data_IF_259747985529
#
_entry.id   IF_259747985529
#
_cell.length_a   1.000
_cell.length_b   1.000
_cell.length_c   1.000
_cell.angle_alpha   90.00
_cell.angle_beta   90.00
_cell.angle_gamma   90.00
#
_symmetry.space_group_name_H-M   'P 1'
#
loop_
_entity.id
_entity.type
_entity.pdbx_description
1 polymer ?
#
# COMPACT_ATOMS: atom_id res chain seq x y z
N UNK A 1 14.16 -7.35 45.38
CA UNK A 1 15.09 -8.21 46.22
C UNK A 1 14.26 -9.62 46.81
N UNK A 2 15.25 -10.31 46.57
CA UNK A 2 15.54 -11.68 46.90
C UNK A 2 14.33 -12.45 48.05
N UNK A 3 14.03 -13.34 48.15
CA UNK A 3 14.65 -14.56 47.91
C UNK A 3 13.96 -16.01 48.08
N UNK A 4 14.00 -17.27 48.07
CA UNK A 4 14.28 -18.76 48.31
C UNK A 4 13.30 -19.53 47.32
N UNK A 5 13.71 -20.08 46.47
CA UNK A 5 13.35 -21.71 46.25
C UNK A 5 13.64 -22.71 47.16
N UNK A 6 12.59 -23.72 46.52
CA UNK A 6 12.85 -25.43 47.41
C UNK A 6 12.39 -26.24 46.43
N UNK A 7 13.08 -26.52 45.51
CA UNK A 7 13.14 -27.81 45.09
C UNK A 7 12.92 -29.32 45.78
N UNK A 8 12.07 -30.33 45.97
CA UNK A 8 12.50 -31.25 47.24
C UNK A 8 12.13 -32.47 46.37
N UNK A 9 13.10 -33.24 45.97
CA UNK A 9 12.91 -34.43 45.45
C UNK A 9 12.44 -35.41 46.14
N UNK A 10 11.89 -36.76 45.54
CA UNK A 10 11.16 -37.77 46.71
C UNK A 10 12.08 -39.21 45.26
N UNK A 11 12.90 -39.67 46.01
CA UNK A 11 13.47 -40.68 44.93
C UNK A 11 13.16 -42.36 45.91
N UNK A 12 12.12 -43.23 45.50
CA UNK A 12 11.90 -44.15 46.07
C UNK A 12 11.61 -45.37 44.82
N UNK A 13 12.79 -45.36 44.56
CA UNK A 13 13.08 -46.98 43.90
C UNK A 13 12.69 -48.40 44.44
N UNK A 14 12.13 -49.10 43.23
CA UNK A 14 12.25 -50.37 43.09
C UNK A 14 11.24 -51.43 42.65
N UNK A 15 11.06 -51.54 41.02
CA UNK A 15 10.80 -52.62 40.27
C UNK A 15 10.86 -52.52 38.56
N UNK A 16 12.54 -53.25 38.18
CA UNK A 16 13.11 -53.50 37.17
C UNK A 16 12.68 -54.92 36.80
N UNK A 17 12.89 -55.26 35.89
CA UNK A 17 12.27 -54.82 34.29
C UNK A 17 12.06 -56.27 33.53
N UNK A 18 11.06 -56.04 32.68
CA UNK A 18 10.72 -56.96 31.62
C UNK A 18 9.45 -56.94 31.33
N UNK A 19 8.99 -57.18 29.81
CA UNK A 19 7.83 -56.63 29.20
C UNK A 19 7.14 -55.33 29.25
N UNK A 20 7.43 -54.37 28.05
CA UNK A 20 6.88 -53.30 27.52
C UNK A 20 8.01 -52.62 26.53
N UNK A 21 8.48 -53.93 25.53
CA UNK A 21 9.22 -53.59 24.48
C UNK A 21 8.62 -53.76 22.77
N UNK A 22 7.22 -54.73 22.92
CA UNK A 22 7.33 -55.24 21.37
C UNK A 22 6.19 -54.17 20.97
N UNK A 23 4.84 -53.47 21.70
CA UNK A 23 3.90 -52.40 21.31
C UNK A 23 4.41 -51.11 20.68
N UNK A 24 5.76 -50.40 21.13
CA UNK A 24 6.28 -49.02 20.94
C UNK A 24 7.04 -49.33 19.52
N UNK A 25 7.30 -50.48 18.77
CA UNK A 25 7.93 -50.35 18.02
C UNK A 25 7.15 -50.23 16.46
N UNK A 26 5.94 -51.65 16.53
CA UNK A 26 4.76 -51.44 15.67
C UNK A 26 4.00 -50.14 15.10
N UNK A 27 3.75 -49.54 15.96
CA UNK A 27 3.19 -47.88 16.20
C UNK A 27 4.12 -46.86 15.56
N UNK A 28 5.23 -46.83 16.25
CA UNK A 28 6.22 -45.97 15.46
C UNK A 28 6.34 -46.35 13.92
N UNK A 29 6.25 -47.37 13.32
CA UNK A 29 6.53 -47.91 12.37
C UNK A 29 5.39 -47.56 11.53
N UNK A 30 3.72 -47.62 12.47
CA UNK A 30 2.69 -47.42 11.16
C UNK A 30 2.86 -45.68 11.11
N UNK A 31 3.07 -44.91 12.05
CA UNK A 31 3.49 -43.68 12.12
C UNK A 31 4.11 -42.88 11.05
N UNK A 32 4.87 -43.50 10.86
CA UNK A 32 6.33 -43.23 10.19
C UNK A 32 5.77 -44.11 8.52
N UNK A 33 5.13 -44.38 8.50
CA UNK A 33 4.39 -44.96 7.21
C UNK A 33 3.32 -44.05 6.60
N UNK A 34 2.86 -43.70 7.69
CA UNK A 34 1.36 -42.84 7.43
C UNK A 34 2.18 -41.22 6.92
N UNK A 35 3.19 -41.14 8.06
CA UNK A 35 3.62 -39.57 7.83
C UNK A 35 4.74 -39.03 6.26
N UNK A 36 5.45 -40.37 6.64
CA UNK A 36 5.61 -40.25 4.58
C UNK A 36 4.62 -40.56 3.59
N UNK A 37 3.58 -41.01 3.70
CA UNK A 37 3.36 -41.11 2.78
C UNK A 37 1.71 -39.74 2.57
N UNK A 38 1.94 -39.26 3.72
CA UNK A 38 1.20 -37.62 3.64
C UNK A 38 2.30 -36.47 3.26
N UNK A 39 3.74 -36.96 3.73
CA UNK A 39 5.33 -36.05 3.26
C UNK A 39 5.16 -35.76 1.34
N UNK A 40 4.83 -37.06 0.77
CA UNK A 40 4.91 -37.15 -0.48
C UNK A 40 3.63 -36.77 -1.39
N UNK A 41 2.95 -36.02 -0.71
CA UNK A 41 1.17 -35.83 -0.97
C UNK A 41 1.52 -34.42 -1.15
N UNK A 42 2.08 -33.64 -0.91
CA UNK A 42 2.32 -32.24 -0.61
C UNK A 42 3.34 -31.68 -1.34
N UNK A 43 3.95 -32.96 -2.55
CA UNK A 43 4.57 -31.95 -3.96
C UNK A 43 4.33 -32.48 -5.05
N UNK A 44 3.89 -31.27 -6.41
CA UNK A 44 3.47 -32.54 -7.33
C UNK A 44 4.32 -32.95 -7.67
N UNK A 45 6.22 -32.92 -7.81
CA UNK A 45 6.98 -33.68 -8.36
C UNK A 45 7.02 -35.18 -7.69
N UNK A 46 6.13 -35.64 -6.99
CA UNK A 46 6.56 -36.91 -6.37
C UNK A 46 5.63 -37.84 -6.69
N UNK A 47 5.26 -38.17 -7.94
CA UNK A 47 4.33 -38.83 -8.30
C UNK A 47 4.65 -40.31 -8.73
N UNK A 48 5.57 -40.19 -9.31
CA UNK A 48 6.28 -41.59 -10.07
C UNK A 48 6.94 -42.21 -8.82
N UNK A 49 7.40 -41.55 -7.75
CA UNK A 49 8.00 -42.37 -6.21
C UNK A 49 7.22 -42.91 -5.60
N UNK A 50 6.02 -42.77 -5.42
CA UNK A 50 4.81 -43.15 -4.60
C UNK A 50 4.30 -44.10 -5.15
N UNK A 51 4.45 -44.31 -6.48
CA UNK A 51 4.08 -45.51 -7.20
C UNK A 51 5.04 -46.36 -7.44
N UNK A 52 6.12 -46.01 -7.17
CA UNK A 52 7.36 -46.84 -7.47
C UNK A 52 7.11 -47.58 -6.15
N UNK A 53 6.99 -47.30 -5.26
CA UNK A 53 7.15 -47.85 -3.33
C UNK A 53 6.16 -48.76 -3.05
N UNK A 54 4.79 -48.44 -4.03
CA UNK A 54 3.50 -49.46 -3.80
C UNK A 54 3.96 -50.68 -4.66
N UNK A 55 4.56 -50.69 -5.52
CA UNK A 55 5.42 -51.81 -6.41
C UNK A 55 5.93 -52.94 -5.99
N UNK A 56 6.73 -52.33 -4.54
CA UNK A 56 7.73 -52.77 -4.38
C UNK A 56 7.24 -53.96 -2.68
N UNK A 57 5.95 -53.37 -2.28
CA UNK A 57 5.25 -54.13 -1.05
C UNK A 57 3.76 -55.06 -1.78
N UNK A 58 4.19 -56.18 -1.58
CA UNK A 58 3.72 -57.19 -1.77
C UNK A 58 2.48 -57.07 -0.63
N UNK A 59 1.16 -56.42 -0.82
CA UNK A 59 0.16 -56.57 0.33
C UNK A 59 -0.97 -56.23 -0.85
N UNK A 60 -1.59 -57.15 -0.79
CA UNK A 60 -2.56 -57.58 -1.99
C UNK A 60 -4.31 -57.28 -1.04
N UNK A 61 -4.54 -57.04 0.19
CA UNK A 61 -5.90 -56.83 0.84
C UNK A 61 -6.02 -55.25 1.32
N UNK A 62 -4.98 -55.20 2.45
CA UNK A 62 -5.17 -53.83 3.15
C UNK A 62 -4.97 -52.78 1.95
N UNK A 63 -4.05 -53.05 1.20
CA UNK A 63 -3.00 -51.96 0.00
C UNK A 63 -4.65 -51.01 -0.57
N UNK A 64 -5.77 -52.13 -1.08
CA UNK A 64 -6.62 -51.26 -1.56
C UNK A 64 -7.64 -50.48 -0.75
N UNK A 65 -7.99 -50.80 0.20
CA UNK A 65 -8.54 -49.86 1.11
C UNK A 65 -7.79 -48.85 1.84
N UNK A 66 -6.53 -48.82 1.58
CA UNK A 66 -5.17 -47.71 1.86
C UNK A 66 -5.75 -46.92 0.99
N UNK A 67 -5.41 -47.38 -0.63
CA UNK A 67 -5.41 -46.34 -1.59
C UNK A 67 -6.75 -45.89 -1.68
N UNK A 68 -8.12 -46.37 -0.97
CA UNK A 68 -9.47 -45.57 -1.02
C UNK A 68 -9.67 -44.91 -0.17
N UNK A 69 -9.10 -44.75 1.03
CA UNK A 69 -9.26 -44.02 2.22
C UNK A 69 -8.08 -42.80 1.60
N UNK A 70 -7.09 -42.88 1.25
CA UNK A 70 -6.27 -42.22 1.49
C UNK A 70 -6.66 -41.40 -0.11
N UNK A 71 -7.25 -42.09 -1.39
CA UNK A 71 -7.90 -41.35 -2.31
C UNK A 71 -9.06 -40.26 -1.99
N UNK A 72 -9.71 -40.86 -1.14
CA UNK A 72 -11.20 -39.84 -0.63
C UNK A 72 -10.83 -38.70 0.31
N UNK A 73 -9.73 -38.79 1.20
CA UNK A 73 -8.93 -37.51 1.46
C UNK A 73 -8.05 -36.69 0.75
N UNK A 74 -7.55 -37.02 -0.27
CA UNK A 74 -6.89 -36.56 -1.33
C UNK A 74 -8.15 -35.71 -1.76
N UNK A 75 -9.31 -36.41 -2.31
CA UNK A 75 -10.31 -35.58 -2.89
C UNK A 75 -10.86 -34.50 -1.93
N UNK A 76 -11.28 -35.01 -1.11
CA UNK A 76 -11.44 -33.75 0.45
C UNK A 76 -10.69 -32.91 0.77
N UNK A 77 -9.68 -33.16 0.68
CA UNK A 77 -8.49 -31.84 0.27
C UNK A 77 -8.31 -31.16 -0.61
N UNK A 78 -8.68 -31.98 -1.96
CA UNK A 78 -8.53 -31.44 -3.08
C UNK A 78 -9.96 -30.02 -2.99
N UNK A 79 -11.05 -31.21 -2.65
CA UNK A 79 -12.29 -30.14 -2.60
C UNK A 79 -12.42 -28.48 -1.47
N UNK A 80 -11.35 -29.04 -0.37
CA UNK A 80 -11.07 -28.05 0.14
C UNK A 80 -10.49 -27.02 -0.08
N UNK A 81 -9.61 -27.75 -1.00
CA UNK A 81 -8.33 -26.26 -1.65
C UNK A 81 -8.26 -25.82 -2.59
N UNK A 82 -9.71 -26.24 -3.39
CA UNK A 82 -10.40 -25.81 -5.06
C UNK A 82 -11.61 -25.11 -4.22
N UNK A 83 -12.39 -25.12 -3.10
CA UNK A 83 -13.08 -24.06 -2.50
C UNK A 83 -12.66 -23.09 -1.77
N UNK A 84 -11.68 -23.18 -1.07
CA UNK A 84 -10.81 -21.83 -0.84
C UNK A 84 -9.94 -20.70 -1.13
N UNK A 85 -9.38 -22.06 -2.38
CA UNK A 85 -9.00 -20.83 -3.72
C UNK A 85 -10.53 -20.22 -4.19
N UNK A 86 -11.34 -20.79 -4.66
CA UNK A 86 -11.74 -19.96 -5.31
C UNK A 86 -13.01 -18.90 -4.51
N UNK A 87 -13.01 -19.23 -3.15
CA UNK A 87 -13.62 -17.87 -2.65
C UNK A 87 -12.70 -17.47 -2.08
N UNK A 88 -11.40 -17.28 -2.38
CA UNK A 88 -10.41 -16.18 -1.92
C UNK A 88 -10.34 -15.19 -3.10
N UNK A 89 -10.39 -16.41 -4.42
CA UNK A 89 -10.15 -15.63 -5.75
C UNK A 89 -11.03 -14.70 -5.90
N UNK A 90 -12.68 -14.97 -5.26
CA UNK A 90 -14.15 -14.20 -5.71
C UNK A 90 -14.06 -13.03 -4.70
N UNK A 91 -13.27 -13.06 -3.57
CA UNK A 91 -13.29 -11.75 -2.70
C UNK A 91 -12.10 -10.59 -3.10
N UNK A 92 -11.17 -11.44 -3.80
CA UNK A 92 -9.93 -10.81 -4.02
C UNK A 92 -10.79 -9.96 -5.56
N UNK A 93 -11.31 -10.88 -6.14
CA UNK A 93 -11.91 -10.13 -7.40
C UNK A 93 -12.58 -8.71 -6.43
N UNK A 94 -13.57 -9.38 -5.64
CA UNK A 94 -15.00 -8.40 -5.36
C UNK A 94 -13.89 -6.96 -4.43
N UNK A 95 -12.91 -6.84 -4.00
CA UNK A 95 -11.94 -6.07 -3.03
C UNK A 95 -11.78 -5.37 -4.00
N UNK A 96 -10.96 -5.91 -5.37
CA UNK A 96 -10.12 -5.05 -6.80
C UNK A 96 -11.43 -4.28 -7.40
N UNK A 97 -12.49 -4.83 -7.60
CA UNK A 97 -13.70 -4.21 -8.11
C UNK A 97 -14.07 -3.04 -6.90
N UNK A 98 -14.42 -3.51 -6.01
CA UNK A 98 -14.69 -2.05 -5.38
C UNK A 98 -13.54 -1.17 -5.05
N UNK A 99 -12.49 -1.49 -5.04
CA UNK A 99 -11.22 -0.10 -5.11
C UNK A 99 -11.19 0.64 -6.31
N UNK A 100 -11.67 -0.22 -7.43
CA UNK A 100 -11.64 0.36 -8.69
C UNK A 100 -13.23 1.59 -8.68
N UNK A 101 -13.78 0.78 -8.17
CA UNK A 101 -15.45 1.35 -8.09
C UNK A 101 -15.10 2.51 -7.31
N UNK A 102 -14.65 2.70 -5.88
CA UNK A 102 -14.30 4.11 -5.14
C UNK A 102 -13.31 4.98 -5.78
N UNK A 103 -12.32 4.65 -6.42
CA UNK A 103 -11.53 5.27 -7.68
C UNK A 103 -12.39 5.86 -8.51
N UNK A 104 -13.55 5.03 -9.19
CA UNK A 104 -14.03 5.65 -10.21
C UNK A 104 -15.34 6.53 -10.04
N UNK A 105 -15.89 6.43 -8.85
CA UNK A 105 -16.89 7.24 -8.19
C UNK A 105 -16.51 8.65 -7.11
N UNK A 106 -14.83 8.92 -6.93
CA UNK A 106 -14.27 9.94 -6.74
C UNK A 106 -13.83 10.96 -7.43
N UNK A 107 -13.76 10.14 -8.90
CA UNK A 107 -13.35 11.37 -9.81
C UNK A 107 -15.04 11.56 -10.38
N UNK A 108 -16.04 10.73 -10.77
CA UNK A 108 -17.28 10.84 -11.33
C UNK A 108 -17.80 12.03 -10.53
N UNK A 109 -18.28 11.63 -9.05
CA UNK A 109 -18.77 12.60 -8.29
C UNK A 109 -18.16 14.49 -8.17
N UNK A 110 -16.79 14.47 -8.56
CA UNK A 110 -16.45 15.87 -8.81
C UNK A 110 -16.90 16.50 -9.54
N UNK A 111 -17.26 15.95 -10.89
CA UNK A 111 -17.89 16.15 -12.33
C UNK A 111 -19.37 16.26 -11.73
N UNK A 112 -20.08 15.15 -11.14
CA UNK A 112 -21.19 15.29 -11.38
C UNK A 112 -21.70 16.90 -10.29
N UNK A 113 -20.99 16.56 -9.33
CA UNK A 113 -21.36 17.91 -8.53
C UNK A 113 -21.15 19.37 -9.22
N UNK A 114 -20.36 19.27 -10.15
CA UNK A 114 -19.43 20.62 -10.36
C UNK A 114 -19.98 20.76 -12.13
N UNK A 115 -21.10 20.06 -12.24
CA UNK A 115 -21.73 19.89 -13.93
C UNK A 115 -21.38 21.20 -14.81
N UNK A 116 -22.21 21.89 -14.17
CA UNK A 116 -22.02 23.57 -14.99
C UNK A 116 -20.98 24.52 -14.44
N UNK A 117 -19.81 23.78 -13.86
CA UNK A 117 -18.35 24.61 -13.66
C UNK A 117 -18.17 25.24 -14.75
N UNK A 118 -17.73 26.27 -15.21
CA UNK A 118 -16.76 26.50 -16.24
C UNK A 118 -15.32 26.67 -15.85
N UNK A 119 -15.22 27.19 -15.06
CA UNK A 119 -13.59 27.37 -14.02
C UNK A 119 -13.68 26.92 -12.61
N UNK A 120 -12.48 25.24 -12.09
CA UNK A 120 -12.71 24.51 -11.50
C UNK A 120 -11.66 25.65 -10.69
N UNK A 121 -11.25 26.71 -10.89
CA UNK A 121 -10.53 27.92 -9.84
C UNK A 121 -11.96 28.76 -9.37
N UNK A 122 -12.95 29.03 -9.84
CA UNK A 122 -14.51 29.42 -8.90
C UNK A 122 -14.82 29.54 -8.17
N UNK A 123 -14.92 29.61 -6.86
CA UNK A 123 -15.16 29.81 -5.36
C UNK A 123 -16.46 28.20 -5.50
N UNK A 124 -17.23 28.88 -6.13
CA UNK A 124 -18.27 27.88 -6.11
C UNK A 124 -17.92 26.60 -6.85
N UNK A 125 -17.42 26.13 -7.86
CA UNK A 125 -17.02 25.11 -8.00
C UNK A 125 -16.11 24.35 -6.92
N UNK A 126 -15.05 25.22 -6.41
CA UNK A 126 -14.50 24.75 -5.07
C UNK A 126 -14.97 24.06 -4.01
N UNK A 127 -16.08 24.28 -3.69
CA UNK A 127 -17.11 24.31 -2.96
C UNK A 127 -17.74 23.14 -3.27
N UNK A 128 -18.04 23.21 -4.57
CA UNK A 128 -19.11 21.88 -4.77
C UNK A 128 -18.49 20.01 -5.27
N UNK A 129 -17.17 20.88 -5.52
CA UNK A 129 -15.98 19.47 -5.63
C UNK A 129 -15.69 19.20 -4.15
N UNK A 130 -15.49 20.25 -3.33
CA UNK A 130 -15.22 19.69 -2.00
C UNK A 130 -16.30 18.79 -1.36
N UNK A 131 -17.73 19.25 -1.15
CA UNK A 131 -18.62 18.45 -0.63
C UNK A 131 -18.87 17.09 -1.58
N UNK A 132 -18.54 17.05 -2.61
CA UNK A 132 -18.25 16.01 -3.89
C UNK A 132 -17.05 14.81 -2.78
N UNK A 133 -16.31 15.64 -2.74
CA UNK A 133 -14.98 14.47 -2.40
C UNK A 133 -15.32 14.09 -1.01
N UNK A 134 -16.14 14.80 0.18
CA UNK A 134 -16.37 14.74 1.18
C UNK A 134 -17.11 13.51 1.55
N UNK A 135 -18.55 13.47 0.22
CA UNK A 135 -19.61 12.41 0.07
C UNK A 135 -18.89 11.15 -0.28
N UNK A 136 -17.88 11.38 -1.32
CA UNK A 136 -17.29 10.29 -1.73
C UNK A 136 -16.75 9.08 -0.73
N UNK A 137 -15.83 10.32 0.21
CA UNK A 137 -15.11 9.65 0.83
C UNK A 137 -15.68 9.02 2.66
N UNK A 138 -16.62 9.61 2.33
CA UNK A 138 -17.72 8.86 3.90
C UNK A 138 -18.03 7.71 3.39
N UNK A 139 -18.58 7.81 1.92
CA UNK A 139 -19.08 6.07 1.30
C UNK A 139 -18.08 5.22 1.27
N UNK A 140 -16.94 5.89 0.74
CA UNK A 140 -15.47 4.93 0.60
C UNK A 140 -15.03 3.78 1.48
N UNK A 141 -15.42 5.07 3.27
CA UNK A 141 -14.54 4.74 4.03
C UNK A 141 -14.99 4.00 4.76
N UNK A 142 -16.86 4.18 4.84
CA UNK A 142 -17.79 3.31 5.04
C UNK A 142 -17.91 1.74 4.75
N UNK A 143 -17.83 1.76 3.02
CA UNK A 143 -17.95 0.68 2.54
C UNK A 143 -16.57 -0.37 2.89
N UNK A 144 -15.42 0.28 2.92
CA UNK A 144 -13.81 -0.46 3.25
C UNK A 144 -14.35 -0.80 4.59
N UNK A 145 -14.29 -0.15 5.75
CA UNK A 145 -14.79 -0.31 7.21
C UNK A 145 -15.58 -1.81 6.80
N UNK A 146 -16.63 -2.19 6.27
CA UNK A 146 -17.88 -2.86 6.24
C UNK A 146 -17.31 -3.91 6.03
N UNK A 147 -16.18 -4.18 4.61
CA UNK A 147 -15.38 -5.09 4.21
C UNK A 147 -14.30 -5.75 4.75
N UNK A 148 -12.99 -4.54 5.54
CA UNK A 148 -12.32 -5.28 6.73
C UNK A 148 -12.68 -5.89 7.71
N UNK A 149 -13.95 -4.82 8.75
CA UNK A 149 -14.09 -5.87 9.53
C UNK A 149 -14.79 -7.49 10.14
N UNK A 150 -14.42 -8.29 8.42
CA UNK A 150 -14.85 -9.15 8.55
C UNK A 150 -14.06 -10.23 8.62
N UNK A 151 -12.54 -9.32 8.26
CA UNK A 151 -11.08 -9.97 8.46
C UNK A 151 -10.24 -9.53 10.34
N UNK A 152 -10.74 -8.51 10.36
CA UNK A 152 -9.91 -7.99 11.09
C UNK A 152 -11.05 -6.99 12.06
N UNK A 153 -10.35 -7.26 13.65
CA UNK A 153 -10.12 -6.40 14.85
C UNK A 153 -10.60 -4.80 14.78
N UNK A 154 -9.95 -4.69 14.00
CA UNK A 154 -9.05 -3.07 14.15
C UNK A 154 -9.25 -2.41 13.09
N UNK A 155 -10.57 -2.21 11.70
CA UNK A 155 -10.62 -2.15 10.89
C UNK A 155 -9.83 -0.81 10.23
N UNK A 156 -9.96 0.10 10.88
CA UNK A 156 -9.40 1.98 10.88
C UNK A 156 -7.75 1.86 10.98
N UNK A 157 -7.30 0.65 11.76
CA UNK A 157 -5.83 1.05 12.09
C UNK A 157 -5.29 0.25 10.57
N UNK A 158 -6.03 -1.07 10.24
CA UNK A 158 -5.79 -1.19 8.96
C UNK A 158 -5.67 -0.26 7.87
N UNK A 159 -6.78 1.13 7.70
CA UNK A 159 -6.97 2.01 7.12
C UNK A 159 -6.10 2.92 6.77
N UNK A 160 -4.83 2.77 8.67
CA UNK A 160 -4.20 4.06 8.69
C UNK A 160 -4.86 5.09 9.59
N UNK A 161 -6.05 5.27 10.03
CA UNK A 161 -6.63 5.90 10.47
C UNK A 161 -6.81 5.89 11.71
N UNK A 162 -5.07 6.09 12.69
CA UNK A 162 -5.14 6.38 13.52
C UNK A 162 -4.48 7.34 14.31
N UNK A 163 -4.11 7.01 15.67
CA UNK A 163 -3.15 8.72 15.85
C UNK A 163 -1.90 7.71 16.86
N UNK A 164 -1.58 6.71 16.49
CA UNK A 164 -0.23 5.87 16.99
C UNK A 164 0.92 6.41 16.07
N UNK A 165 1.59 6.86 15.95
CA UNK A 165 2.91 7.02 15.78
C UNK A 165 2.68 8.31 15.19
N UNK A 166 1.40 9.42 15.18
CA UNK A 166 1.35 10.41 14.27
C UNK A 166 2.20 11.65 13.80
N UNK A 167 2.68 11.77 15.19
CA UNK A 167 4.10 12.81 15.12
C UNK A 167 4.86 12.27 13.78
N UNK A 168 5.07 11.28 14.23
CA UNK A 168 6.28 10.49 13.33
C UNK A 168 5.60 10.42 11.96
N UNK A 169 4.50 10.03 11.92
CA UNK A 169 3.89 10.05 10.25
C UNK A 169 3.82 11.36 9.25
N UNK A 170 4.00 12.20 10.85
CA UNK A 170 3.76 14.10 9.78
C UNK A 170 5.52 14.43 9.87
N UNK A 171 6.39 14.20 10.46
CA UNK A 171 7.13 14.78 10.43
C UNK A 171 8.27 14.39 9.88
N UNK A 172 8.73 12.76 9.62
CA UNK A 172 9.29 11.99 8.61
C UNK A 172 9.09 12.10 7.52
N UNK A 173 8.09 11.46 7.31
CA UNK A 173 7.85 12.39 5.94
C UNK A 173 7.81 12.87 4.95
N UNK A 174 7.31 14.32 6.17
CA UNK A 174 7.57 15.43 5.54
C UNK A 174 9.37 16.05 5.28
N UNK A 175 10.28 15.69 6.14
CA UNK A 175 11.27 16.03 5.73
C UNK A 175 11.96 14.80 4.90
N UNK A 176 11.53 13.80 4.67
CA UNK A 176 11.90 13.04 3.35
C UNK A 176 11.13 13.54 2.50
N UNK A 177 10.13 13.91 2.46
CA UNK A 177 9.83 14.59 0.93
C UNK A 177 10.88 15.77 0.44
N UNK A 178 10.66 16.58 2.12
CA UNK A 178 11.74 17.94 1.43
C UNK A 178 13.07 17.86 1.20
N UNK A 179 13.67 16.59 1.33
CA UNK A 179 15.18 16.13 1.45
C UNK A 179 14.87 16.00 -0.44
N UNK A 180 13.68 15.27 -0.87
CA UNK A 180 13.86 15.33 -2.71
C UNK A 180 13.41 16.41 -3.18
N UNK A 181 12.88 17.80 -2.52
CA UNK A 181 13.21 18.96 -3.08
C UNK A 181 13.90 19.64 -2.83
N UNK A 182 15.60 19.58 -2.02
CA UNK A 182 16.20 20.13 -1.91
C UNK A 182 16.55 21.06 -3.04
N UNK A 183 16.83 21.00 -4.03
CA UNK A 183 16.62 21.89 -4.83
C UNK A 183 16.28 22.93 -5.26
N UNK A 184 14.87 22.93 -5.04
CA UNK A 184 13.83 23.82 -5.40
C UNK A 184 14.21 24.96 -3.48
N UNK A 185 14.45 24.21 -2.64
CA UNK A 185 14.62 25.02 -1.27
C UNK A 185 15.84 25.65 -1.68
N UNK A 186 16.85 25.08 -2.59
CA UNK A 186 17.68 26.36 -2.92
C UNK A 186 17.75 27.41 -3.75
N UNK A 187 16.99 26.59 -4.28
CA UNK A 187 16.36 28.09 -5.45
C UNK A 187 15.76 28.92 -4.64
N UNK A 188 14.35 28.61 -4.12
CA UNK A 188 13.62 29.38 -3.00
C UNK A 188 14.60 30.10 -1.95
N UNK A 189 15.53 29.68 -1.49
CA UNK A 189 16.71 30.88 -0.52
C UNK A 189 17.32 31.61 -1.58
N UNK A 190 18.08 31.34 -2.94
CA UNK A 190 19.26 31.94 -3.81
C UNK A 190 17.78 33.19 -4.04
N UNK A 191 16.42 33.36 -4.60
CA UNK A 191 15.55 34.41 -4.65
C UNK A 191 15.21 34.65 -3.48
N UNK A 192 15.50 34.82 -2.54
CA UNK A 192 15.37 35.57 -1.26
C UNK A 192 13.60 35.27 -0.60
N UNK A 193 13.12 34.59 -1.21
CA UNK A 193 11.82 33.77 -0.74
C UNK A 193 11.35 33.18 0.57
N UNK A 194 12.60 33.01 1.11
CA UNK A 194 12.30 31.88 2.52
C UNK A 194 11.63 32.51 3.27
N UNK A 195 11.96 34.08 3.58
CA UNK A 195 11.41 35.25 4.26
C UNK A 195 9.60 34.72 4.35
N UNK A 196 9.04 34.82 3.42
CA UNK A 196 7.60 34.42 2.88
C UNK A 196 7.01 33.25 3.77
N UNK A 197 7.92 32.15 4.27
CA UNK A 197 7.30 30.76 4.98
C UNK A 197 7.40 31.34 6.51
N UNK A 198 7.91 32.79 6.87
CA UNK A 198 7.93 32.70 8.32
C UNK A 198 7.37 33.93 8.75
N UNK A 199 6.68 34.55 7.64
CA UNK A 199 6.08 35.93 7.73
C UNK A 199 4.22 35.38 7.36
N UNK A 200 3.86 35.75 8.89
CA UNK A 200 2.30 35.30 9.21
C UNK A 200 1.35 36.25 8.69
N UNK A 201 1.52 37.63 7.94
CA UNK A 201 0.64 38.23 7.44
C UNK A 201 0.34 37.25 5.74
N UNK A 202 1.67 36.49 5.03
CA UNK A 202 1.28 36.00 3.76
C UNK A 202 0.92 35.01 4.12
N UNK A 203 0.92 33.75 5.55
CA UNK A 203 0.08 32.91 6.00
C UNK A 203 -1.18 33.29 5.98
N UNK A 204 -1.20 34.48 6.27
CA UNK A 204 -3.03 34.49 6.60
C UNK A 204 -3.68 35.04 5.22
N UNK A 205 -3.10 35.38 4.43
CA UNK A 205 -3.46 35.58 3.11
C UNK A 205 -3.62 33.97 2.60
N UNK A 206 -2.83 33.34 2.35
CA UNK A 206 -3.21 31.96 2.03
C UNK A 206 -4.05 31.29 2.71
N UNK A 207 -4.06 30.85 4.15
CA UNK A 207 -5.20 30.87 4.12
C UNK A 207 -6.44 31.57 4.23
N UNK A 208 -6.82 32.74 3.57
CA UNK A 208 -7.96 33.56 3.36
C UNK A 208 -8.38 33.04 1.50
N UNK A 209 -7.04 32.52 1.09
CA UNK A 209 -7.55 32.10 -0.56
C UNK A 209 -7.93 30.54 -0.67
N UNK A 210 -9.08 30.46 -0.88
CA UNK A 210 -10.02 28.70 -1.29
C UNK A 210 -8.98 27.95 -1.98
N UNK A 211 -8.29 28.42 -3.20
CA UNK A 211 -7.64 28.40 -4.17
C UNK A 211 -6.28 27.64 -3.28
N UNK A 212 -5.68 28.06 -2.46
CA UNK A 212 -4.29 27.46 -1.21
C UNK A 212 -4.97 26.58 -0.86
N UNK A 213 -5.94 26.91 0.14
CA UNK A 213 -6.35 25.85 1.05
C UNK A 213 -7.20 24.61 0.22
N UNK A 214 -7.27 24.70 -0.84
CA UNK A 214 -7.74 23.39 -1.56
C UNK A 214 -6.84 22.62 -2.24
N UNK A 215 -5.33 23.34 -2.95
CA UNK A 215 -4.23 22.64 -3.05
C UNK A 215 -3.70 22.06 -2.18
N UNK A 216 -3.34 22.90 -0.89
CA UNK A 216 -2.53 22.43 0.10
C UNK A 216 -3.31 21.33 1.25
N UNK A 217 -4.66 21.56 1.45
CA UNK A 217 -4.85 20.79 2.60
C UNK A 217 -6.35 20.18 1.95
N UNK A 218 -7.45 20.30 1.10
CA UNK A 218 -8.41 19.68 1.24
C UNK A 218 -8.80 18.61 -0.25
N UNK A 219 -7.48 18.82 -0.83
CA UNK A 219 -7.43 18.18 -2.25
C UNK A 219 -6.29 16.66 -1.44
N UNK A 220 -5.30 17.08 -0.93
CA UNK A 220 -4.30 16.18 -0.03
C UNK A 220 -4.81 15.19 0.46
N UNK A 221 -5.85 15.56 1.55
CA UNK A 221 -6.36 14.97 2.82
C UNK A 221 -7.78 14.31 1.89
N UNK A 222 -8.21 14.92 1.08
CA UNK A 222 -9.53 13.94 0.44
C UNK A 222 -9.28 12.86 -0.72
N UNK A 223 -8.33 13.12 -1.60
CA UNK A 223 -7.26 12.07 -2.48
C UNK A 223 -6.85 11.21 -1.22
N UNK A 224 -6.02 11.37 -0.59
CA UNK A 224 -4.97 10.41 0.08
C UNK A 224 -6.26 9.12 1.11
N UNK A 225 -7.64 9.81 1.58
CA UNK A 225 -8.34 9.04 1.77
C UNK A 225 -8.90 8.17 1.55
N UNK A 226 -9.29 9.05 0.07
CA UNK A 226 -10.18 8.07 -0.69
C UNK A 226 -8.85 6.62 -1.51
N UNK A 227 -8.15 7.01 -1.78
CA UNK A 227 -6.47 6.19 -2.60
C UNK A 227 -6.23 5.34 -1.90
N UNK A 228 -5.72 5.91 -0.59
CA UNK A 228 -4.51 4.94 0.44
C UNK A 228 -5.46 4.62 1.35
N UNK A 229 -6.21 5.30 2.44
CA UNK A 229 -7.38 4.49 3.23
C UNK A 229 -8.24 3.28 2.67
N UNK A 230 -8.73 4.03 1.27
CA UNK A 230 -9.69 2.52 0.85
C UNK A 230 -9.19 2.07 -0.07
N UNK A 231 -9.03 2.66 -1.09
CA UNK A 231 -8.59 1.95 -2.51
C UNK A 231 -7.35 0.75 -2.28
N UNK A 232 -5.91 1.46 -1.82
CA UNK A 232 -4.84 0.39 -1.65
C UNK A 232 -5.12 -0.77 -0.33
N UNK A 233 -6.07 0.17 1.22
CA UNK A 233 -5.83 -1.07 1.61
C UNK A 233 -6.64 -2.19 1.35
N UNK A 234 -8.02 -2.16 0.37
CA UNK A 234 -8.66 -3.39 -0.44
C UNK A 234 -7.95 -4.29 -1.58
N UNK A 235 -6.83 -3.12 -2.09
CA UNK A 235 -5.94 -3.91 -2.82
C UNK A 235 -4.93 -4.72 -2.17
N UNK A 236 -4.37 -4.63 -1.15
CA UNK A 236 -3.82 -4.64 0.03
C UNK A 236 -4.49 -6.37 0.67
N UNK A 237 -5.20 -6.04 0.21
CA UNK A 237 -6.13 -7.83 0.84
C UNK A 237 -6.13 -8.65 -0.27
N UNK A 238 -5.63 -8.84 -1.52
CA UNK A 238 -5.42 -9.00 -2.82
C UNK A 238 -3.63 -9.27 -3.13
N UNK A 239 -2.69 -8.77 -2.79
CA UNK A 239 -1.74 -8.46 -3.39
C UNK A 239 -0.43 -8.31 -2.50
N UNK A 240 0.67 -8.67 -2.85
CA UNK A 240 1.96 -8.22 -1.93
C UNK A 240 1.65 -6.61 -1.64
N UNK A 241 2.24 -6.00 -0.71
CA UNK A 241 2.64 -5.06 -0.24
C UNK A 241 3.54 -4.12 -1.74
N UNK A 242 4.68 -4.74 -2.16
CA UNK A 242 4.86 -4.26 -3.19
C UNK A 242 4.52 -3.77 -4.77
N UNK A 243 3.18 -5.40 -5.05
CA UNK A 243 2.09 -5.08 -5.81
C UNK A 243 1.61 -3.94 -5.82
N UNK A 244 0.98 -3.84 -4.57
CA UNK A 244 0.36 -2.76 -3.95
C UNK A 244 0.35 -1.12 -4.58
N UNK A 245 1.89 -0.91 -4.66
CA UNK A 245 2.96 0.04 -4.84
C UNK A 245 2.59 0.55 -6.57
N UNK A 246 2.46 -0.45 -6.76
CA UNK A 246 2.42 0.02 -8.57
C UNK A 246 1.33 -0.31 -8.97
N UNK A 247 0.56 -0.71 -8.64
CA UNK A 247 -1.00 -1.56 -9.18
C UNK A 247 -2.08 0.02 -8.43
N UNK A 248 -2.24 0.29 -7.23
CA UNK A 248 -3.34 0.81 -6.66
C UNK A 248 -3.12 2.52 -7.18
N UNK A 249 -1.57 2.95 -7.99
CA UNK A 249 -2.30 4.36 -8.60
C UNK A 249 -2.61 4.46 -9.68
N UNK A 250 -2.78 3.26 -10.39
CA UNK A 250 -2.84 3.46 -12.18
C UNK A 250 -4.44 3.95 -12.70
N UNK A 251 -5.46 3.57 -11.20
CA UNK A 251 -7.02 4.35 -12.08
C UNK A 251 -6.98 5.87 -11.60
N UNK A 252 -6.08 6.26 -10.50
CA UNK A 252 -6.03 7.84 -10.50
C UNK A 252 -5.16 8.02 -11.57
N UNK A 253 -3.87 7.85 -12.17
CA UNK A 253 -3.40 7.99 -12.97
C UNK A 253 -4.06 8.68 -14.49
N UNK A 254 -4.50 7.42 -14.75
CA UNK A 254 -5.26 6.88 -15.71
C UNK A 254 -6.43 8.00 -16.18
N UNK A 255 -7.21 8.29 -15.03
CA UNK A 255 -8.07 9.47 -14.83
C UNK A 255 -7.98 10.44 -15.53
N UNK A 256 -6.30 10.43 -15.66
CA UNK A 256 -6.17 12.77 -15.94
C UNK A 256 -5.98 12.27 -17.88
N UNK A 257 -6.03 11.48 -18.59
CA UNK A 257 -6.00 10.74 -19.95
C UNK A 257 -7.70 11.57 -20.63
N UNK A 258 -8.49 11.33 -19.55
CA UNK A 258 -9.82 11.55 -20.46
C UNK A 258 -10.02 13.68 -20.91
N UNK A 259 -8.63 14.22 -19.91
CA UNK A 259 -9.10 15.67 -20.51
C UNK A 259 -7.95 15.56 -21.74
N UNK A 260 -7.76 14.88 -22.73
CA UNK A 260 -7.18 15.20 -23.84
C UNK A 260 -7.98 15.55 -24.95
N UNK A 261 -9.52 15.06 -24.58
CA UNK A 261 -10.46 16.17 -25.40
C UNK A 261 -10.98 17.32 -25.39
N UNK A 262 -10.24 17.34 -23.91
CA UNK A 262 -10.78 19.04 -23.56
C UNK A 262 -9.94 19.96 -23.75
N UNK A 263 -8.24 19.40 -24.27
CA UNK A 263 -7.26 20.30 -24.22
C UNK A 263 -7.74 20.47 -26.41
N UNK A 264 -7.95 19.29 -26.48
CA UNK A 264 -8.27 19.68 -28.06
C UNK A 264 -9.54 20.65 -28.46
N UNK A 265 -10.54 20.62 -27.47
CA UNK A 265 -11.22 21.53 -27.86
C UNK A 265 -11.13 22.86 -27.32
N UNK A 266 -10.07 22.95 -26.35
CA UNK A 266 -9.51 24.28 -26.24
C UNK A 266 -8.09 24.82 -27.20
N UNK A 267 -8.24 24.44 -27.88
CA UNK A 267 -7.77 24.58 -29.53
C UNK A 267 -6.18 24.00 -29.58
N UNK A 268 -6.05 23.39 -28.60
CA UNK A 268 -4.26 22.78 -28.67
C UNK A 268 -4.11 21.63 -29.95
N UNK A 269 -2.96 21.35 -29.92
CA UNK A 269 -3.16 20.33 -31.16
C UNK A 269 -3.10 18.73 -30.64
N UNK A 270 -3.72 17.86 -31.29
CA UNK A 270 -3.93 16.42 -30.56
C UNK A 270 -2.38 15.98 -30.11
N UNK A 271 -1.27 16.35 -31.12
CA UNK A 271 0.31 15.88 -29.87
C UNK A 271 0.64 16.73 -28.78
N UNK A 272 -0.15 18.36 -29.17
CA UNK A 272 0.31 18.71 -27.60
C UNK A 272 -0.90 18.35 -26.35
N UNK A 273 -1.80 18.02 -27.11
CA UNK A 273 -2.70 17.87 -25.49
C UNK A 273 -2.56 16.31 -25.25
N UNK A 274 -2.20 15.29 -26.17
CA UNK A 274 -1.52 13.77 -25.53
C UNK A 274 -0.41 13.78 -24.75
N UNK A 275 0.69 14.59 -25.25
CA UNK A 275 1.89 14.52 -24.57
C UNK A 275 2.15 15.42 -23.52
N UNK A 276 0.85 16.61 -23.22
CA UNK A 276 0.61 16.87 -22.11
C UNK A 276 0.17 16.17 -20.90
N UNK A 277 -1.05 15.50 -21.49
CA UNK A 277 -1.93 14.42 -20.71
C UNK A 277 -0.83 13.04 -19.86
N UNK A 278 0.21 12.47 -21.19
CA UNK A 278 0.72 11.77 -20.81
C UNK A 278 1.87 12.25 -19.65
N UNK A 279 2.59 13.68 -19.74
CA UNK A 279 3.56 13.92 -18.87
C UNK A 279 2.97 14.15 -17.32
N UNK A 280 1.39 14.63 -17.80
CA UNK A 280 0.37 15.05 -16.22
C UNK A 280 0.21 13.25 -15.57
N UNK A 281 -0.39 12.54 -16.42
CA UNK A 281 -0.51 11.33 -15.62
C UNK A 281 0.95 10.64 -15.17
N UNK A 282 2.38 10.81 -16.48
CA UNK A 282 3.06 10.00 -15.38
C UNK A 282 3.87 10.40 -14.10
N UNK A 283 3.76 11.85 -13.99
CA UNK A 283 4.08 12.73 -12.97
C UNK A 283 3.23 12.10 -11.63
N UNK A 284 1.86 11.90 -12.23
CA UNK A 284 0.68 11.78 -10.68
C UNK A 284 0.73 10.26 -10.62
N UNK A 285 1.27 9.39 -11.13
CA UNK A 285 1.68 7.74 -11.32
C UNK A 285 2.61 7.50 -10.23
N UNK A 286 4.13 8.26 -10.54
CA UNK A 286 4.84 8.30 -9.54
C UNK A 286 5.21 8.91 -8.69
N UNK A 287 3.96 9.89 -8.05
CA UNK A 287 3.84 10.51 -6.83
C UNK A 287 2.73 9.23 -6.22
N UNK A 288 1.54 8.98 -7.28
CA UNK A 288 0.99 8.05 -6.41
C UNK A 288 1.28 6.76 -5.92
N UNK A 289 2.60 6.37 -6.66
CA UNK A 289 3.47 5.01 -6.23
C UNK A 289 4.41 5.98 -4.97
N UNK A 290 4.65 6.71 -4.62
CA UNK A 290 5.68 7.49 -3.45
C UNK A 290 4.46 7.49 -2.35
N UNK A 291 3.35 7.86 -2.34
CA UNK A 291 2.35 7.89 -1.51
C UNK A 291 1.72 6.19 -1.14
N UNK A 292 1.72 5.62 -2.02
CA UNK A 292 0.82 4.28 -1.57
C UNK A 292 2.57 3.46 -0.97
N UNK A 293 3.72 3.61 -1.28
CA UNK A 293 4.74 3.30 -0.65
C UNK A 293 4.68 4.26 0.95
N UNK A 294 4.94 5.15 1.32
CA UNK A 294 4.72 5.57 2.41
C UNK A 294 3.56 4.79 3.28
N UNK A 295 2.69 4.98 2.54
CA UNK A 295 1.06 4.63 3.24
C UNK A 295 1.78 2.88 4.20
N UNK A 296 1.65 2.05 3.04
CA UNK A 296 2.18 0.68 3.49
C UNK A 296 3.48 0.35 4.36
N UNK A 297 4.43 1.38 3.94
CA UNK A 297 5.59 0.98 4.79
C UNK A 297 5.68 1.44 6.22
N UNK A 298 4.67 2.69 7.04
CA UNK A 298 4.36 3.71 7.61
C UNK A 298 3.53 2.98 8.52
N UNK A 299 2.01 2.86 7.32
CA UNK A 299 0.81 2.32 7.79
C UNK A 299 -0.36 3.28 8.88
N UNK A 300 0.19 4.87 8.04
CA UNK A 300 -0.46 5.73 8.52
C UNK A 300 -0.82 6.51 7.54
N UNK A 301 -2.33 7.29 7.41
CA UNK A 301 -2.54 8.07 6.69
C UNK A 301 -1.96 9.51 6.19
N UNK A 302 -1.46 9.86 7.49
CA UNK A 302 -1.17 11.02 7.62
C UNK A 302 0.30 11.48 6.95
N UNK A 303 0.92 9.99 6.31
CA UNK A 303 2.65 10.35 5.93
C UNK A 303 2.16 10.53 4.49
N UNK A 304 1.53 10.09 3.33
CA UNK A 304 1.22 10.61 2.25
C UNK A 304 0.44 12.18 2.53
N UNK A 305 -0.37 11.96 3.48
CA UNK A 305 -1.02 13.15 3.48
C UNK A 305 -0.25 14.79 3.40
N UNK A 306 0.53 14.44 4.19
CA UNK A 306 1.57 15.37 4.53
C UNK A 306 2.69 15.88 3.55
N UNK A 307 3.09 14.45 2.91
CA UNK A 307 4.02 14.28 1.41
C UNK A 307 3.31 15.27 0.26
N UNK A 308 2.05 14.84 0.74
CA UNK A 308 1.31 15.39 -0.97
C UNK A 308 1.08 16.58 -1.03
N UNK A 309 1.00 17.47 0.70
CA UNK A 309 0.64 18.77 0.82
C UNK A 309 1.70 19.07 0.08
N UNK A 310 3.38 18.92 0.45
CA UNK A 310 4.20 19.13 0.12
C UNK A 310 4.68 19.57 -1.58
N UNK A 311 4.28 18.30 -1.81
CA UNK A 311 4.28 17.66 -3.62
C UNK A 311 3.73 19.22 -4.53
N UNK A 312 2.64 19.37 -3.56
CA UNK A 312 1.25 20.51 -4.11
C UNK A 312 1.77 21.64 -3.97
N UNK A 313 2.80 22.25 -3.33
CA UNK A 313 3.12 22.94 -2.90
C UNK A 313 4.35 23.45 -3.39
N UNK A 314 5.20 22.44 -3.55
CA UNK A 314 6.60 22.66 -4.51
C UNK A 314 6.93 22.46 -6.11
N UNK A 315 5.66 21.83 -6.71
CA UNK A 315 5.46 21.13 -7.95
C UNK A 315 6.17 20.43 -8.22
N UNK A 316 6.61 20.60 -9.96
CA UNK A 316 7.62 19.89 -9.87
C UNK A 316 8.90 20.79 -10.16
N UNK A 317 10.01 20.13 -10.41
CA UNK A 317 11.38 20.65 -10.51
C UNK A 317 11.69 22.28 -11.52
N UNK A 318 12.04 22.87 -11.18
CA UNK A 318 12.26 24.20 -12.05
C UNK A 318 13.23 24.06 -12.76
N UNK A 319 13.97 23.17 -13.19
CA UNK A 319 14.82 22.86 -14.59
C UNK A 319 15.04 24.03 -15.42
N UNK A 320 14.13 24.09 -16.14
CA UNK A 320 13.91 25.26 -17.12
C UNK A 320 14.26 26.99 -16.39
N UNK A 321 14.34 27.45 -15.26
CA UNK A 321 14.22 28.18 -14.98
C UNK A 321 16.25 28.68 -14.42
N UNK A 322 17.18 27.39 -14.42
CA UNK A 322 17.72 27.42 -13.40
C UNK A 322 19.29 27.95 -14.95
N UNK A 323 18.89 27.68 -16.00
CA UNK A 323 19.71 28.59 -17.05
C UNK A 323 19.87 30.14 -16.83
N UNK A 324 18.45 30.79 -16.43
CA UNK A 324 18.10 31.81 -16.49
C UNK A 324 18.94 32.63 -15.22
N UNK A 325 19.85 31.80 -14.17
CA UNK A 325 21.06 32.14 -13.20
C UNK A 325 21.73 32.90 -14.01
N UNK A 326 22.64 34.02 -13.42
CA UNK A 326 23.66 34.97 -14.09
C UNK A 326 24.65 34.63 -13.95
N UNK A 327 24.94 33.92 -12.60
CA UNK A 327 26.50 33.30 -11.74
C UNK A 327 26.24 31.83 -12.41
N UNK A 328 27.84 31.25 -13.00
CA UNK A 328 27.82 29.56 -13.49
C UNK A 328 27.45 29.20 -11.91
N UNK A 329 28.24 29.64 -10.95
CA UNK A 329 28.47 29.24 -9.64
C UNK A 329 26.68 28.89 -8.94
N UNK A 330 26.29 29.24 -9.12
CA UNK A 330 24.70 29.48 -8.88
C UNK A 330 24.07 28.42 -9.39
N UNK A 331 24.29 28.30 -11.05
CA UNK A 331 23.60 27.28 -12.13
C UNK A 331 24.21 25.73 -11.55
N UNK A 332 25.60 25.56 -11.26
CA UNK A 332 26.03 24.50 -10.60
C UNK A 332 25.57 23.63 -9.36
N UNK A 333 25.53 24.83 -8.69
CA UNK A 333 25.36 24.71 -6.78
C UNK A 333 23.42 24.28 -6.86
N UNK A 334 22.53 24.69 -7.63
CA UNK A 334 21.21 24.46 -8.33
C UNK A 334 21.18 22.89 -8.66
N UNK A 335 22.27 22.87 -9.50
CA UNK A 335 22.11 21.27 -10.57
C UNK A 335 22.30 20.09 -9.58
N UNK A 336 23.75 20.53 -8.37
CA UNK A 336 24.55 19.92 -7.64
C UNK A 336 23.02 19.79 -6.42
N UNK A 337 22.05 20.66 -6.00
CA UNK A 337 21.50 20.15 -5.05
C UNK A 337 19.82 19.21 -5.16
N UNK A 338 19.91 19.26 -6.69
CA UNK A 338 19.17 18.88 -7.19
C UNK A 338 19.40 16.92 -7.44
N UNK A 339 20.42 16.51 -7.82
CA UNK A 339 20.89 15.53 -8.08
C UNK A 339 20.97 15.14 -6.55
N UNK A 340 21.62 15.48 -5.55
CA UNK A 340 21.85 14.95 -4.48
C UNK A 340 20.69 15.22 -3.68
N UNK A 341 19.82 16.18 -3.68
CA UNK A 341 18.33 16.06 -2.92
C UNK A 341 17.58 14.78 -3.07
N UNK A 342 17.84 14.25 -4.81
CA UNK A 342 16.82 13.25 -5.25
C UNK A 342 18.12 12.04 -4.77
N UNK A 343 19.35 11.86 -4.75
CA UNK A 343 20.17 10.76 -4.49
C UNK A 343 20.30 10.25 -2.65
N UNK A 344 19.77 11.59 -2.19
CA UNK A 344 20.15 11.31 -0.77
C UNK A 344 18.28 10.64 -0.15
N UNK A 345 17.57 11.08 -1.26
CA UNK A 345 15.97 10.74 -0.61
C UNK A 345 16.05 9.24 -1.06
N UNK A 346 16.94 8.92 -2.17
CA UNK A 346 17.05 7.12 -2.39
C UNK A 346 17.64 6.39 -1.26
N UNK A 347 18.71 6.89 -0.75
CA UNK A 347 19.23 6.11 0.17
C UNK A 347 18.68 6.12 1.18
N UNK A 348 17.49 7.55 1.63
CA UNK A 348 16.99 7.68 2.90
C UNK A 348 15.62 6.84 3.32
N UNK A 349 15.06 6.32 1.92
CA UNK A 349 13.74 6.13 1.70
C UNK A 349 13.39 4.60 2.72
N UNK A 350 14.72 3.73 2.42
CA UNK A 350 14.23 2.66 3.18
C UNK A 350 13.93 2.87 4.99
N UNK A 351 15.25 3.64 5.38
CA UNK A 351 15.62 3.95 6.69
C UNK A 351 14.57 4.94 7.49
N UNK A 352 14.00 5.70 6.78
CA UNK A 352 13.21 6.96 7.41
C UNK A 352 11.72 5.95 7.42
N UNK A 353 11.64 5.30 6.47
CA UNK A 353 9.90 4.37 6.56
C UNK A 353 10.30 3.20 7.08
N UNK A 354 11.08 2.81 7.74
CA UNK A 354 10.76 1.69 8.80
C UNK A 354 9.84 1.84 9.48
N UNK A 355 8.83 1.11 9.96
CA UNK A 355 7.68 0.58 10.66
C UNK A 355 8.18 0.99 11.89
N UNK A 356 9.04 0.55 12.88
CA UNK A 356 9.90 1.03 13.82
C UNK A 356 9.56 2.24 14.48
N UNK A 357 9.54 3.41 13.43
CA UNK A 357 9.88 4.73 13.86
C UNK A 357 7.99 5.53 14.05
N UNK A 358 6.92 4.57 13.76
CA UNK A 358 5.79 4.74 13.05
C UNK A 358 5.19 3.95 14.57
N UNK A 359 5.09 3.37 15.42
CA UNK A 359 4.92 2.83 16.59
C UNK A 359 4.50 3.07 17.68
#
# INVERSE_FOLDING_TARGET
MNRHSKILVLKSSLLKPSFVFPIFSEVTRLLSSVTLCLLCCFSPSNYLICTLLIRLSNCTYNTFMLISVCSLILLDSMRFYFSVYFFTTMECTFNLMLAAGISCSYVGLLYAFDFNGVDRNDPQSIRRRFVAAVVNNAGGISITYAVLRRHHAHPFEVMGIHTNGALSAVVIPACLTSVCYLGTWVMTYIDGHIGSLFDLSQWRNNFSSLIWIRDTIMAPLTEELAFRACTTTLVLQCVSPMLAVFIAPLPFALSHLHHVFDDMKRGQTRQQAVLRRVFQMSYSYLFGAYATFLFVRTGNILAPIISHSICNNMGLPLFEYIDQYPKRATRTLLWCSYIFGFAAWICLLMPLTDANLYS
#
